data_IF_233651309426
#
_entry.id   IF_233651309426
#
_cell.length_a   1.000
_cell.length_b   1.000
_cell.length_c   1.000
_cell.angle_alpha   90.00
_cell.angle_beta   90.00
_cell.angle_gamma   90.00
#
_symmetry.space_group_name_H-M   'P 1'
#
loop_
_entity.id
_entity.type
_entity.pdbx_description
1 polymer ?
#
# COMPACT_ATOMS: atom_id res chain seq x y z
N UNK A 1 -25.99 13.74 8.55
CA UNK A 1 -24.84 12.71 7.73
C UNK A 1 -25.99 12.42 6.18
N UNK A 2 -24.82 12.25 5.47
CA UNK A 2 -25.54 11.84 3.84
C UNK A 2 -25.29 10.69 3.75
N UNK A 3 -25.90 10.21 3.40
CA UNK A 3 -25.31 8.55 2.49
C UNK A 3 -24.95 8.58 1.33
N UNK A 4 -24.76 7.61 0.60
CA UNK A 4 -23.72 7.37 -0.63
C UNK A 4 -24.80 7.25 -2.05
N UNK A 5 -25.02 7.71 -2.93
CA UNK A 5 -25.44 8.00 -3.68
C UNK A 5 -25.77 5.93 -4.24
N UNK A 6 -27.04 6.10 -4.83
CA UNK A 6 -27.02 4.88 -5.54
C UNK A 6 -26.21 4.87 -6.78
N UNK A 7 -25.56 3.34 -6.74
CA UNK A 7 -24.95 2.93 -8.10
C UNK A 7 -23.13 3.70 -8.19
N UNK A 8 -23.15 4.09 -6.93
CA UNK A 8 -21.65 4.55 -6.81
C UNK A 8 -20.48 3.47 -6.78
N UNK A 9 -21.44 2.43 -6.17
CA UNK A 9 -20.69 1.02 -6.62
C UNK A 9 -19.90 0.99 -7.31
N UNK A 10 -20.72 0.96 -8.48
CA UNK A 10 -20.22 0.71 -9.81
C UNK A 10 -19.06 1.69 -10.49
N UNK A 11 -19.01 3.12 -10.02
CA UNK A 11 -18.12 3.96 -10.17
C UNK A 11 -16.57 3.60 -9.34
N UNK A 12 -16.49 3.28 -7.84
CA UNK A 12 -15.73 2.80 -7.19
C UNK A 12 -15.72 0.96 -8.18
N UNK A 13 -15.90 0.31 -8.22
CA UNK A 13 -15.13 -0.53 -8.94
C UNK A 13 -14.65 -0.28 -10.54
N UNK A 14 -14.69 0.04 -11.07
CA UNK A 14 -14.49 0.83 -12.25
C UNK A 14 -13.01 1.46 -12.24
N UNK A 15 -13.12 2.86 -10.97
CA UNK A 15 -11.71 3.29 -10.86
C UNK A 15 -10.95 2.16 -10.02
N UNK A 16 -10.88 1.21 -9.52
CA UNK A 16 -10.11 -0.32 -8.60
C UNK A 16 -9.52 -0.58 -9.94
N UNK A 17 -10.30 -1.37 -10.32
CA UNK A 17 -9.67 -1.55 -12.25
C UNK A 17 -8.41 -1.10 -13.07
N UNK A 18 -9.21 0.42 -13.00
CA UNK A 18 -8.29 1.80 -14.16
C UNK A 18 -6.48 1.77 -13.20
N UNK A 19 -7.12 1.90 -11.90
CA UNK A 19 -6.02 1.77 -10.72
C UNK A 19 -5.10 0.75 -11.08
N UNK A 20 -5.53 -0.57 -11.06
CA UNK A 20 -4.70 -2.04 -11.07
C UNK A 20 -3.82 -2.36 -12.74
N UNK A 21 -4.50 -1.34 -13.63
CA UNK A 21 -4.32 -1.68 -14.94
C UNK A 21 -2.95 -0.50 -14.67
N UNK A 22 -2.88 0.71 -14.10
CA UNK A 22 -2.07 1.80 -14.12
C UNK A 22 -0.94 1.10 -13.22
N UNK A 23 -0.92 0.66 -12.13
CA UNK A 23 -0.49 0.30 -11.32
C UNK A 23 0.88 -1.03 -12.09
N UNK A 24 -0.06 -1.54 -12.74
CA UNK A 24 0.74 -2.64 -13.72
C UNK A 24 1.65 -2.10 -14.93
N UNK A 25 1.29 -1.35 -15.41
CA UNK A 25 1.74 -0.36 -16.34
C UNK A 25 3.24 0.38 -15.69
N UNK A 26 2.86 0.69 -14.20
CA UNK A 26 4.14 1.47 -13.52
C UNK A 26 5.02 0.22 -13.35
N UNK A 27 4.69 -0.58 -13.23
CA UNK A 27 5.47 -1.80 -12.16
C UNK A 27 6.27 -2.26 -13.93
N UNK A 28 5.67 -2.78 -15.09
CA UNK A 28 6.32 -3.39 -15.94
C UNK A 28 7.24 -2.33 -16.60
N UNK A 29 7.53 -0.40 -16.45
CA UNK A 29 7.85 0.22 -16.29
C UNK A 29 9.63 0.39 -15.80
N UNK A 30 9.01 0.28 -14.69
CA UNK A 30 9.92 0.72 -13.60
C UNK A 30 10.88 -0.65 -12.96
N UNK A 31 10.02 -1.72 -12.56
CA UNK A 31 10.51 -2.65 -11.46
C UNK A 31 12.11 -3.00 -12.37
N UNK A 32 12.04 -3.29 -13.30
CA UNK A 32 13.43 -3.54 -14.55
C UNK A 32 14.07 -2.55 -14.99
N UNK A 33 13.91 -1.31 -15.02
CA UNK A 33 14.14 -0.27 -15.51
C UNK A 33 15.36 -0.19 -14.97
N UNK A 34 16.90 -0.10 -15.63
CA UNK A 34 18.04 0.20 -15.02
C UNK A 34 18.27 1.58 -14.91
N UNK A 35 17.66 2.51 -15.84
CA UNK A 35 18.28 3.93 -15.29
C UNK A 35 16.80 4.15 -14.24
N UNK A 36 16.10 3.46 -13.29
CA UNK A 36 15.31 4.06 -12.37
C UNK A 36 15.95 2.78 -11.47
N UNK A 37 16.31 2.16 -11.70
CA UNK A 37 17.26 1.00 -10.51
C UNK A 37 18.45 1.85 -9.70
N UNK A 38 19.44 2.45 -10.87
CA UNK A 38 20.68 3.10 -10.56
C UNK A 38 20.36 4.67 -9.94
N UNK A 39 18.88 5.27 -9.68
CA UNK A 39 18.57 6.66 -9.10
C UNK A 39 17.99 6.01 -8.27
N UNK A 40 17.51 4.99 -7.57
CA UNK A 40 16.54 4.53 -6.80
C UNK A 40 17.64 3.85 -5.39
N UNK A 41 18.10 2.42 -6.03
CA UNK A 41 18.73 1.62 -5.06
C UNK A 41 20.15 1.87 -4.78
N UNK A 42 20.18 2.01 -3.34
CA UNK A 42 21.15 2.51 -2.48
C UNK A 42 21.00 3.80 -2.95
N UNK A 43 20.42 4.13 -2.73
CA UNK A 43 20.13 5.66 -2.51
C UNK A 43 19.06 6.29 -1.37
N UNK A 44 19.23 7.39 -0.34
CA UNK A 44 18.77 7.49 0.62
C UNK A 44 18.06 6.55 1.80
N UNK A 45 19.29 5.85 1.88
CA UNK A 45 19.22 4.32 2.63
C UNK A 45 18.91 4.63 4.24
N UNK A 46 18.14 4.36 5.07
CA UNK A 46 17.64 4.49 6.10
C UNK A 46 17.58 3.42 7.13
N UNK A 47 18.41 3.12 8.02
CA UNK A 47 18.59 2.05 9.02
C UNK A 47 17.82 2.22 9.74
N UNK A 48 17.23 1.07 9.97
CA UNK A 48 15.93 0.53 11.54
C UNK A 48 16.33 1.26 12.25
N UNK A 49 17.59 1.05 13.15
CA UNK A 49 17.75 1.96 14.29
C UNK A 49 17.44 3.87 13.94
N UNK A 50 17.82 4.05 12.85
CA UNK A 50 17.63 5.54 12.72
C UNK A 50 16.31 6.11 12.26
N UNK A 51 15.42 5.08 11.98
CA UNK A 51 14.27 4.99 11.66
C UNK A 51 13.68 5.13 12.77
N UNK A 52 13.88 4.25 13.56
CA UNK A 52 13.19 4.61 15.36
C UNK A 52 13.68 6.13 16.13
N UNK A 53 15.34 6.08 15.95
CA UNK A 53 15.53 6.90 16.43
C UNK A 53 15.12 8.30 16.02
N UNK A 54 14.49 8.52 14.52
CA UNK A 54 13.93 9.86 14.62
C UNK A 54 12.49 9.91 14.31
N UNK A 55 12.07 8.57 14.62
CA UNK A 55 10.67 8.95 14.54
C UNK A 55 10.00 8.56 13.45
N UNK A 56 10.16 8.03 12.56
CA UNK A 56 10.22 7.65 11.11
C UNK A 56 8.89 6.61 11.07
N UNK A 57 7.97 6.49 10.34
CA UNK A 57 6.93 6.10 10.80
C UNK A 57 5.96 5.34 8.67
N UNK A 58 5.44 4.47 9.08
CA UNK A 58 4.72 4.01 7.64
C UNK A 58 5.34 3.57 7.17
N UNK A 59 5.33 3.96 5.69
CA UNK A 59 6.15 3.27 4.70
C UNK A 59 7.83 3.47 4.51
N UNK A 60 7.99 4.46 5.15
CA UNK A 60 9.47 4.72 5.26
C UNK A 60 9.89 3.80 6.29
N UNK A 61 9.23 3.67 7.37
CA UNK A 61 9.64 2.96 8.13
C UNK A 61 9.56 1.15 8.04
N UNK A 62 8.89 0.44 7.57
CA UNK A 62 8.51 -0.27 6.85
C UNK A 62 9.60 -0.65 6.05
N UNK A 63 10.01 0.08 5.15
CA UNK A 63 10.79 -0.28 3.92
C UNK A 63 12.45 -0.52 4.59
N UNK A 64 12.38 0.22 5.68
CA UNK A 64 13.77 -0.33 6.26
C UNK A 64 13.54 -1.38 7.30
N UNK A 65 12.64 -2.31 7.26
CA UNK A 65 12.70 -3.59 8.14
C UNK A 65 12.02 -3.38 9.35
N UNK A 66 10.91 -1.98 10.00
CA UNK A 66 10.13 -2.10 10.65
C UNK A 66 8.69 -2.25 10.48
N UNK A 67 8.35 -4.02 11.09
CA UNK A 67 7.32 -4.47 10.71
C UNK A 67 6.50 -3.78 12.39
N UNK A 68 5.62 -2.56 11.85
CA UNK A 68 4.63 -1.74 12.20
C UNK A 68 3.77 -1.24 11.46
N UNK A 69 2.73 -1.59 11.52
CA UNK A 69 1.16 -1.03 10.90
C UNK A 69 0.20 -0.44 11.93
N UNK A 70 -0.41 0.57 11.98
CA UNK A 70 -1.22 1.23 13.03
C UNK A 70 -2.56 0.31 12.64
N UNK A 71 -2.71 -0.14 11.95
CA UNK A 71 -4.28 -0.70 11.30
C UNK A 71 -4.39 -1.94 11.78
N UNK A 72 -3.07 -2.99 11.76
CA UNK A 72 -2.82 -4.28 12.31
C UNK A 72 -2.83 -4.48 13.88
N UNK A 73 -2.08 -3.09 14.29
CA UNK A 73 -1.39 -3.14 15.75
C UNK A 73 -2.45 -2.56 17.16
N UNK A 74 -3.09 -1.21 16.26
CA UNK A 74 -3.76 -0.74 16.97
C UNK A 74 -4.61 -0.47 16.13
N UNK A 75 -5.63 -1.78 16.02
CA UNK A 75 -7.16 -1.25 14.59
C UNK A 75 -8.20 -0.27 15.31
N UNK A 76 -8.78 0.40 13.85
CA UNK A 76 -9.48 1.22 14.00
C UNK A 76 -10.53 1.16 12.82
N UNK A 77 -11.91 2.00 13.16
CA UNK A 77 -12.46 1.90 11.51
C UNK A 77 -13.02 0.52 10.75
N UNK A 78 -12.88 -0.74 11.57
CA UNK A 78 -13.27 -2.01 11.56
C UNK A 78 -12.34 -2.55 10.67
N UNK A 79 -10.67 -2.00 10.69
CA UNK A 79 -9.69 -2.58 9.96
C UNK A 79 -9.19 -4.07 10.55
N UNK A 80 -9.98 -4.69 11.22
CA UNK A 80 -9.76 -5.72 12.19
C UNK A 80 -10.82 -6.67 11.10
N UNK A 81 -11.22 -6.44 10.38
CA UNK A 81 -12.61 -7.14 9.93
C UNK A 81 -12.02 -7.12 8.44
N UNK A 82 -10.82 -7.05 8.19
CA UNK A 82 -9.62 -7.09 6.54
C UNK A 82 -8.99 -8.01 6.75
N UNK A 83 -8.57 -8.39 5.40
CA UNK A 83 -7.52 -9.61 5.64
C UNK A 83 -6.41 -9.09 4.86
N UNK A 84 -5.87 -8.40 5.76
CA UNK A 84 -4.55 -7.62 5.53
C UNK A 84 -3.29 -8.24 4.93
N UNK A 85 -2.29 -8.29 4.40
CA UNK A 85 -0.67 -7.83 4.16
C UNK A 85 -0.03 -6.90 4.47
N UNK A 86 1.13 -6.29 5.36
CA UNK A 86 2.09 -5.55 5.82
C UNK A 86 3.08 -5.55 4.71
N UNK A 87 2.79 -4.68 3.59
CA UNK A 87 4.66 -4.43 2.98
C UNK A 87 5.41 -4.13 3.54
N UNK A 88 7.02 -4.92 3.81
CA UNK A 88 7.89 -4.57 4.36
C UNK A 88 9.33 -5.52 3.65
N UNK A 89 9.88 -3.86 3.64
CA UNK A 89 11.39 -4.15 3.06
C UNK A 89 12.23 -4.04 3.58
N UNK A 90 13.87 -4.17 3.49
CA UNK A 90 15.19 -4.30 4.28
C UNK A 90 15.72 -3.31 4.04
N UNK A 91 16.27 -3.01 3.09
CA UNK A 91 17.30 -1.86 2.26
C UNK A 91 16.92 -0.45 3.15
N UNK A 92 16.18 0.28 3.38
CA UNK A 92 15.66 1.15 4.06
C UNK A 92 15.95 2.48 2.57
N UNK A 93 16.71 2.09 1.57
CA UNK A 93 16.32 2.99 0.09
C UNK A 93 15.33 3.61 -0.40
N UNK A 94 15.23 3.96 -1.62
CA UNK A 94 14.14 4.85 -2.28
C UNK A 94 13.45 3.74 -2.88
N UNK A 95 14.15 2.99 -3.23
CA UNK A 95 13.57 1.60 -4.34
C UNK A 95 12.52 0.75 -3.50
N UNK A 96 13.40 0.62 -2.16
CA UNK A 96 12.55 -0.09 -1.51
C UNK A 96 10.83 0.51 -1.01
N UNK A 97 11.13 2.15 -0.74
CA UNK A 97 10.15 2.49 -0.50
C UNK A 97 9.02 2.93 -1.57
N UNK A 98 9.44 2.67 -2.79
CA UNK A 98 8.32 2.38 -4.09
C UNK A 98 8.03 1.03 -3.95
N UNK A 99 8.37 -0.15 -3.86
CA UNK A 99 7.70 -1.47 -3.39
C UNK A 99 7.03 -1.89 -2.68
N UNK A 100 7.36 -1.23 -1.36
CA UNK A 100 6.49 -1.23 -0.53
C UNK A 100 5.10 -0.28 -0.76
N UNK A 101 5.15 0.90 -1.65
CA UNK A 101 3.91 1.68 -1.55
C UNK A 101 3.15 0.72 -2.43
N UNK A 102 4.07 0.33 -3.86
CA UNK A 102 3.15 -0.42 -5.04
C UNK A 102 1.97 -1.47 -4.04
N UNK A 103 2.84 -2.22 -3.76
CA UNK A 103 2.06 -3.42 -2.75
C UNK A 103 1.23 -2.42 -2.15
N UNK A 104 1.11 -1.86 -1.21
CA UNK A 104 0.02 -0.96 -0.57
C UNK A 104 -0.81 -0.80 -1.34
N UNK A 105 -0.62 -0.42 -2.56
CA UNK A 105 -1.75 -0.24 -3.35
C UNK A 105 -2.57 -1.66 -3.79
N UNK A 106 -2.09 -2.95 -3.92
CA UNK A 106 -2.58 -3.85 -4.61
C UNK A 106 -3.07 -4.57 -3.32
N UNK A 107 -2.85 -4.15 -1.91
CA UNK A 107 -3.34 -4.71 -0.99
C UNK A 107 -4.41 -3.98 -0.68
N UNK A 108 -4.60 -2.26 -1.25
CA UNK A 108 -5.78 -1.34 -1.16
C UNK A 108 -7.15 -2.07 -2.30
N UNK A 109 -6.16 -1.92 -2.95
CA UNK A 109 -7.54 -2.45 -4.31
C UNK A 109 -8.42 -3.91 -3.39
N UNK A 110 -7.64 -5.39 -3.33
CA UNK A 110 -7.85 -6.42 -2.50
C UNK A 110 -8.43 -6.32 -1.86
N UNK A 111 -8.76 -5.17 -0.62
CA UNK A 111 -9.52 -5.13 0.24
C UNK A 111 -10.75 -4.14 -0.24
N UNK A 112 -10.58 -3.13 -1.17
CA UNK A 112 -11.86 -2.67 -1.66
C UNK A 112 -12.74 -3.41 -2.20
N UNK A 113 -12.10 -4.06 -3.17
CA UNK A 113 -13.04 -4.67 -3.83
C UNK A 113 -13.80 -6.25 -3.37
N UNK A 114 -13.05 -6.76 -2.46
CA UNK A 114 -13.54 -7.52 -1.24
C UNK A 114 -14.78 -7.51 -0.40
N UNK A 115 -14.49 -6.16 0.05
CA UNK A 115 -15.34 -5.41 1.35
C UNK A 115 -16.72 -4.49 -0.05
N UNK A 116 -16.46 -4.47 -0.43
CA UNK A 116 -17.99 -4.20 -1.69
C UNK A 116 -18.90 -5.19 -1.81
N UNK A 117 -18.30 -6.61 -1.90
CA UNK A 117 -18.80 -7.78 -2.22
C UNK A 117 -19.28 -8.49 -1.13
N UNK A 118 -18.88 -7.88 0.11
CA UNK A 118 -19.40 -8.55 1.57
C UNK A 118 -20.38 -7.54 2.47
N UNK A 119 -20.09 -6.40 1.91
CA UNK A 119 -21.15 -5.31 1.97
C UNK A 119 -22.72 -5.65 1.78
N UNK A 120 -22.71 -5.93 0.36
CA UNK A 120 -23.74 -6.23 -0.76
C UNK A 120 -24.22 -7.92 -0.59
N UNK A 121 -23.66 -8.73 0.52
CA UNK A 121 -24.11 -9.92 0.90
C UNK A 121 -24.85 -10.05 2.50
N UNK A 122 -24.32 -8.74 3.00
CA UNK A 122 -25.05 -8.69 4.04
C UNK A 122 -26.44 -7.35 4.43
N UNK A 123 -26.66 -7.00 3.28
CA UNK A 123 -27.49 -6.02 2.68
C UNK A 123 -28.84 -7.37 2.57
#
# INVERSE_FOLDING_TARGET
MRDIPDGYEKAVLKVLDEVDEIANDIETLLNKNRIWQDRTKNIGIISKENAISYGISGPMARASGIDWDIRVNEPYSSYEDFDFDVAIALNGDVFDRYLVRMEEIRQSIKYAGSHWIKCQLEM
#
